data_IF_871558538868
#
_entry.id   IF_871558538868
#
_cell.length_a   1.000
_cell.length_b   1.000
_cell.length_c   1.000
_cell.angle_alpha   90.00
_cell.angle_beta   90.00
_cell.angle_gamma   90.00
#
_symmetry.space_group_name_H-M   'P 1'
#
loop_
_entity.id
_entity.type
_entity.pdbx_description
1 polymer ?
#
# COMPACT_ATOMS: atom_id res chain seq x y z
N UNK A 1 79.78 -36.63 -19.48
CA UNK A 1 78.39 -36.12 -20.21
C UNK A 1 77.54 -36.43 -19.39
N UNK A 2 76.49 -35.80 -18.81
CA UNK A 2 75.35 -36.27 -18.35
C UNK A 2 74.45 -35.18 -17.96
N UNK A 3 73.37 -34.78 -18.71
CA UNK A 3 72.80 -33.76 -18.53
C UNK A 3 71.38 -33.82 -17.71
N UNK A 4 71.52 -32.95 -16.98
CA UNK A 4 70.75 -32.64 -15.72
C UNK A 4 69.04 -31.74 -16.35
N UNK A 5 68.02 -32.41 -16.23
CA UNK A 5 67.36 -31.57 -17.08
C UNK A 5 66.23 -31.24 -15.53
N UNK A 6 66.54 -29.86 -15.08
CA UNK A 6 65.41 -29.34 -13.80
C UNK A 6 64.04 -29.41 -14.72
N UNK A 7 63.21 -29.97 -13.80
CA UNK A 7 61.58 -30.13 -13.78
C UNK A 7 60.89 -28.77 -13.13
N UNK A 8 60.50 -27.41 -13.63
CA UNK A 8 60.12 -26.90 -12.80
C UNK A 8 58.90 -27.12 -13.02
N UNK A 9 58.52 -26.95 -11.74
CA UNK A 9 56.79 -27.24 -11.33
C UNK A 9 55.96 -26.71 -11.05
N UNK A 10 55.47 -25.43 -11.43
CA UNK A 10 54.74 -24.31 -11.60
C UNK A 10 53.51 -24.72 -10.21
N UNK A 11 53.22 -24.79 -9.64
CA UNK A 11 51.95 -24.29 -8.60
C UNK A 11 51.39 -23.18 -8.82
N UNK A 12 50.16 -23.43 -9.63
CA UNK A 12 49.08 -22.38 -9.66
C UNK A 12 48.24 -22.96 -8.80
N UNK A 13 48.53 -21.38 -7.67
CA UNK A 13 47.79 -21.42 -6.65
C UNK A 13 46.67 -21.02 -7.11
N UNK A 14 45.58 -21.65 -7.53
CA UNK A 14 43.97 -21.28 -7.22
C UNK A 14 43.52 -20.10 -5.85
N UNK A 15 44.03 -19.05 -5.79
CA UNK A 15 43.47 -17.97 -4.59
C UNK A 15 41.72 -18.21 -4.67
N UNK A 16 41.23 -18.87 -4.18
CA UNK A 16 39.84 -18.61 -4.06
C UNK A 16 39.33 -17.38 -3.11
N UNK A 17 39.43 -16.62 -3.55
CA UNK A 17 39.40 -15.29 -3.19
C UNK A 17 37.26 -15.49 -2.32
N UNK A 18 37.47 -15.79 -1.03
CA UNK A 18 36.22 -15.92 -0.59
C UNK A 18 35.71 -14.05 -0.33
N UNK A 19 34.83 -14.04 -0.68
CA UNK A 19 34.26 -12.69 -0.90
C UNK A 19 33.54 -12.25 0.67
N UNK A 20 34.10 -11.71 1.51
CA UNK A 20 33.74 -11.74 2.94
C UNK A 20 31.98 -11.30 2.86
N UNK A 21 31.27 -11.76 2.96
CA UNK A 21 30.01 -11.65 3.45
C UNK A 21 29.63 -10.32 3.75
N UNK A 22 28.98 -9.51 3.07
CA UNK A 22 28.40 -7.73 3.16
C UNK A 22 27.63 -7.48 3.94
N UNK A 23 27.93 -6.53 4.91
CA UNK A 23 26.63 -5.94 5.53
C UNK A 23 25.45 -5.06 4.75
N UNK A 24 24.27 -5.29 4.11
CA UNK A 24 23.54 -4.78 3.48
C UNK A 24 22.66 -4.48 4.69
N UNK A 25 22.27 -2.85 4.66
CA UNK A 25 20.96 -2.15 5.22
C UNK A 25 20.21 -1.50 4.32
N UNK A 26 18.53 -2.36 4.03
CA UNK A 26 17.96 -1.52 3.60
C UNK A 26 17.01 -0.49 4.54
N UNK A 27 16.48 0.46 3.83
CA UNK A 27 14.96 1.05 4.31
C UNK A 27 14.12 0.97 3.34
N UNK A 28 13.16 0.29 4.09
CA UNK A 28 11.92 0.27 3.04
C UNK A 28 10.85 0.95 3.72
N UNK A 29 10.27 2.44 3.03
CA UNK A 29 9.03 3.21 3.76
C UNK A 29 7.80 2.86 2.76
N UNK A 30 6.70 2.66 4.12
CA UNK A 30 5.79 2.11 3.10
C UNK A 30 4.15 3.00 3.95
N UNK A 31 3.53 2.38 3.76
CA UNK A 31 2.46 3.36 3.82
C UNK A 31 1.43 2.30 4.72
N UNK A 32 0.59 3.07 5.88
CA UNK A 32 0.05 2.36 7.32
C UNK A 32 0.10 0.87 7.06
N UNK A 33 -0.92 0.65 6.23
CA UNK A 33 -1.68 -0.95 6.64
C UNK A 33 -1.10 -1.94 6.47
N UNK A 34 0.56 -1.83 5.59
CA UNK A 34 1.59 -3.02 5.37
C UNK A 34 2.48 -3.24 6.73
N UNK A 35 2.38 -2.88 7.77
CA UNK A 35 3.28 -3.23 8.87
C UNK A 35 3.28 -4.51 8.81
N UNK A 36 2.53 -5.61 9.34
CA UNK A 36 2.52 -6.91 9.36
C UNK A 36 2.97 -7.35 7.97
N UNK A 37 2.38 -7.24 7.08
CA UNK A 37 2.91 -8.04 5.85
C UNK A 37 4.30 -7.59 5.38
N UNK A 38 4.85 -6.25 5.49
CA UNK A 38 6.22 -6.04 5.72
C UNK A 38 7.46 -6.95 6.28
N UNK A 39 6.67 -6.97 7.88
CA UNK A 39 7.62 -7.75 8.92
C UNK A 39 7.82 -9.39 8.38
N UNK A 40 6.51 -10.16 7.65
CA UNK A 40 6.62 -11.19 7.88
C UNK A 40 7.27 -11.74 6.41
N UNK A 41 7.03 -10.72 5.42
CA UNK A 41 7.91 -10.91 4.23
C UNK A 41 9.57 -11.30 4.44
N UNK A 42 9.79 -9.84 5.32
CA UNK A 42 11.66 -9.57 5.42
C UNK A 42 11.23 -11.69 6.19
N UNK A 43 10.95 -11.90 7.39
CA UNK A 43 11.73 -12.81 8.14
C UNK A 43 11.85 -13.97 6.91
N UNK A 44 11.00 -13.94 5.70
CA UNK A 44 11.08 -15.47 4.83
C UNK A 44 12.07 -14.79 3.71
N UNK A 45 11.84 -13.14 3.28
CA UNK A 45 13.09 -12.98 2.66
C UNK A 45 14.40 -13.05 2.93
N UNK A 46 14.54 -12.48 3.90
CA UNK A 46 16.04 -12.17 4.71
C UNK A 46 17.31 -13.69 4.92
N UNK A 47 16.66 -14.72 5.32
CA UNK A 47 17.34 -15.98 5.42
C UNK A 47 17.86 -16.57 3.95
N UNK A 48 16.80 -16.47 3.15
CA UNK A 48 16.69 -16.95 1.64
C UNK A 48 17.70 -16.03 0.54
N UNK A 49 17.76 -14.21 1.21
CA UNK A 49 18.61 -13.99 0.76
C UNK A 49 20.13 -13.88 0.92
N UNK A 50 20.52 -14.40 2.12
CA UNK A 50 21.78 -14.86 3.03
C UNK A 50 22.15 -15.91 2.04
N UNK A 51 21.37 -17.30 2.26
CA UNK A 51 21.20 -18.16 1.35
C UNK A 51 22.13 -18.34 -0.39
N UNK A 52 21.03 -17.48 -1.05
CA UNK A 52 21.77 -17.39 -2.83
C UNK A 52 22.78 -15.85 -2.78
N UNK A 53 22.60 -15.36 -1.82
CA UNK A 53 23.95 -14.00 -2.32
C UNK A 53 25.43 -13.55 -1.07
N UNK A 54 25.26 -15.07 0.11
CA UNK A 54 26.00 -14.67 1.09
C UNK A 54 26.03 -13.98 1.91
N UNK A 55 25.60 -12.71 1.78
CA UNK A 55 25.31 -11.50 2.42
C UNK A 55 24.87 -11.16 3.49
N UNK A 56 24.64 -10.53 4.88
CA UNK A 56 24.40 -10.20 5.94
C UNK A 56 23.25 -9.11 5.58
N UNK A 57 21.27 -9.12 5.46
CA UNK A 57 20.68 -8.53 5.39
C UNK A 57 19.78 -7.87 6.62
N UNK A 58 20.00 -6.51 6.86
CA UNK A 58 18.63 -6.27 7.88
C UNK A 58 18.08 -5.54 6.64
N UNK A 59 16.58 -5.12 7.02
CA UNK A 59 15.35 -4.49 6.64
C UNK A 59 14.66 -3.69 7.60
N UNK A 60 15.28 -2.16 7.71
CA UNK A 60 14.44 -1.05 8.44
C UNK A 60 13.14 -0.71 7.91
N UNK A 61 12.32 -0.51 8.72
CA UNK A 61 11.01 -0.24 8.27
C UNK A 61 10.51 0.91 8.62
N UNK A 62 9.62 2.03 7.86
CA UNK A 62 9.11 3.46 8.45
C UNK A 62 7.40 3.41 7.44
N UNK A 63 6.98 3.54 8.41
CA UNK A 63 5.15 3.15 8.19
C UNK A 63 4.49 4.53 8.45
N UNK A 64 3.59 5.32 7.90
CA UNK A 64 2.86 6.25 7.80
C UNK A 64 1.75 6.48 6.80
N UNK A 65 1.05 7.30 6.48
CA UNK A 65 0.17 8.40 5.76
C UNK A 65 0.91 7.70 4.94
N UNK A 66 0.29 7.52 3.58
CA UNK A 66 1.42 7.38 2.24
C UNK A 66 1.40 8.68 1.38
N UNK A 67 1.19 9.42 1.69
CA UNK A 67 1.20 11.26 0.87
C UNK A 67 2.65 11.99 1.66
N UNK A 68 2.47 11.38 3.55
CA UNK A 68 3.50 11.79 4.61
C UNK A 68 4.79 10.74 4.17
N UNK A 69 4.57 10.05 3.74
CA UNK A 69 5.93 9.21 3.31
C UNK A 69 6.94 9.41 2.49
N UNK A 70 5.60 9.79 1.07
CA UNK A 70 6.68 10.21 0.21
C UNK A 70 6.99 11.48 0.12
N UNK A 71 6.65 12.37 1.13
CA UNK A 71 7.07 13.88 1.38
C UNK A 71 8.39 13.34 2.25
N UNK A 72 8.10 12.83 3.25
CA UNK A 72 9.66 12.17 3.95
C UNK A 72 10.78 11.69 3.14
N UNK A 73 10.30 10.88 1.95
CA UNK A 73 11.44 10.51 1.48
C UNK A 73 11.90 11.77 0.09
N UNK A 74 11.41 12.79 -0.48
CA UNK A 74 11.30 13.81 -0.89
C UNK A 74 12.35 15.04 -0.14
N UNK A 75 11.81 15.26 1.34
CA UNK A 75 13.02 16.15 2.40
C UNK A 75 14.58 15.42 2.87
N UNK A 76 14.43 14.01 2.43
CA UNK A 76 15.94 13.06 2.62
C UNK A 76 15.59 11.64 3.11
N UNK A 77 14.57 11.09 3.80
CA UNK A 77 14.54 9.77 4.40
C UNK A 77 15.28 8.80 3.05
N UNK A 78 16.13 8.00 3.71
CA UNK A 78 17.13 7.83 3.00
C UNK A 78 16.73 5.89 2.60
N UNK A 79 15.02 6.38 2.08
CA UNK A 79 14.54 5.04 1.48
C UNK A 79 15.61 4.34 0.17
N UNK A 80 15.36 2.74 0.49
CA UNK A 80 15.81 1.94 -0.54
C UNK A 80 14.92 1.61 -1.16
N UNK A 81 13.64 1.61 -1.20
CA UNK A 81 12.74 1.24 -1.53
C UNK A 81 11.43 2.24 -1.08
N UNK A 82 10.46 2.36 -1.86
CA UNK A 82 8.81 2.61 -1.18
C UNK A 82 7.79 1.59 -1.82
N UNK A 83 7.01 1.72 -0.94
CA UNK A 83 5.22 0.89 -1.14
C UNK A 83 4.58 2.44 -0.50
N UNK A 84 3.69 2.99 -1.69
CA UNK A 84 2.64 3.38 -1.63
C UNK A 84 1.47 3.35 -1.96
N UNK A 85 0.24 4.06 -0.92
CA UNK A 85 -0.75 3.55 -1.92
C UNK A 85 -1.37 3.54 -3.00
N UNK A 86 -0.72 4.75 -3.64
CA UNK A 86 -0.76 4.60 -5.25
C UNK A 86 -0.41 5.10 -6.10
N UNK A 87 0.24 5.37 -7.25
CA UNK A 87 0.94 5.87 -8.28
C UNK A 87 1.21 6.80 -7.98
N UNK A 88 0.55 8.11 -7.61
CA UNK A 88 0.81 9.65 -7.44
C UNK A 88 2.08 9.87 -6.40
N UNK A 89 1.68 9.10 -5.31
CA UNK A 89 2.74 9.46 -3.90
C UNK A 89 4.25 9.14 -4.61
N UNK A 90 4.34 8.01 -5.47
CA UNK A 90 5.25 7.27 -6.11
C UNK A 90 5.79 8.48 -6.87
N UNK A 91 4.92 8.76 -7.92
CA UNK A 91 5.27 9.88 -9.24
C UNK A 91 5.96 11.10 -8.59
N UNK A 92 5.18 11.57 -6.92
CA UNK A 92 6.20 12.49 -6.51
C UNK A 92 7.09 12.43 -6.36
N UNK A 93 7.76 11.27 -5.88
CA UNK A 93 9.15 11.01 -5.36
C UNK A 93 10.09 11.11 -6.67
N UNK A 94 9.43 10.31 -7.78
CA UNK A 94 9.96 10.76 -9.47
C UNK A 94 10.18 11.78 -9.62
N UNK A 95 9.29 12.72 -9.77
CA UNK A 95 9.47 14.01 -10.38
C UNK A 95 10.56 15.01 -9.53
N UNK A 96 11.19 14.61 -8.75
CA UNK A 96 12.22 15.16 -7.79
C UNK A 96 13.50 14.35 -8.32
N UNK A 97 13.27 13.12 -9.26
CA UNK A 97 14.60 13.03 -9.67
C UNK A 97 15.04 11.85 -8.84
N UNK A 98 14.56 11.28 -7.73
CA UNK A 98 15.26 10.45 -6.68
C UNK A 98 14.63 9.24 -7.61
N UNK A 99 13.36 9.03 -8.46
CA UNK A 99 12.97 7.70 -9.26
C UNK A 99 13.18 7.65 -10.42
N UNK A 100 14.11 6.93 -11.00
CA UNK A 100 14.40 7.39 -12.52
C UNK A 100 13.87 6.56 -13.58
N UNK A 101 13.79 6.94 -14.98
CA UNK A 101 13.02 6.36 -16.07
C UNK A 101 11.87 5.99 -15.58
N UNK A 102 10.80 4.84 -16.42
CA UNK A 102 10.01 4.45 -16.68
C UNK A 102 9.53 3.36 -15.99
N UNK A 103 9.66 3.88 -14.09
CA UNK A 103 9.88 3.44 -13.07
C UNK A 103 8.35 1.92 -12.62
N UNK A 104 7.35 2.23 -13.19
CA UNK A 104 6.20 1.59 -13.38
C UNK A 104 6.20 0.25 -14.12
N UNK A 105 6.92 0.27 -15.37
CA UNK A 105 7.07 -1.13 -16.26
C UNK A 105 8.58 -1.77 -15.70
N UNK A 106 9.19 -1.58 -14.50
CA UNK A 106 10.87 -1.85 -14.03
C UNK A 106 10.56 -3.69 -13.62
N UNK A 107 8.99 -4.02 -12.75
CA UNK A 107 8.55 -4.96 -12.38
C UNK A 107 7.25 -5.61 -12.95
N UNK A 108 6.73 -6.92 -12.98
CA UNK A 108 5.66 -7.41 -13.32
C UNK A 108 4.38 -6.41 -13.35
N UNK A 109 3.54 -7.05 -14.02
CA UNK A 109 1.99 -6.14 -13.10
C UNK A 109 2.13 -4.74 -13.27
N UNK A 110 3.10 -4.19 -14.09
CA UNK A 110 3.15 -2.62 -13.58
C UNK A 110 3.73 -2.32 -12.31
N UNK A 111 4.67 -2.82 -11.93
CA UNK A 111 5.01 -2.60 -10.97
C UNK A 111 3.87 -2.87 -8.80
N UNK A 112 3.34 -3.81 -9.59
CA UNK A 112 1.99 -3.84 -8.50
C UNK A 112 1.79 -5.54 -7.80
N UNK A 113 2.52 -5.22 -6.66
CA UNK A 113 2.54 -6.72 -6.34
C UNK A 113 1.16 -7.67 -5.92
N UNK A 114 0.90 -6.61 -5.35
CA UNK A 114 -0.76 -7.09 -4.76
C UNK A 114 -2.29 -5.74 -5.32
N UNK A 115 -3.36 -5.74 -4.89
CA UNK A 115 -4.06 -4.91 -4.62
C UNK A 115 -5.40 -5.06 -3.48
N UNK A 116 -5.85 -3.69 -3.39
CA UNK A 116 -7.15 -3.98 -2.56
C UNK A 116 -8.08 -2.98 -2.68
N UNK A 117 -9.21 -2.95 -1.51
CA UNK A 117 -10.19 -2.25 -1.80
C UNK A 117 -10.61 -1.34 -0.72
N UNK A 118 -11.53 -0.42 -0.67
CA UNK A 118 -12.37 -0.02 0.61
C UNK A 118 -13.76 -0.82 1.16
N UNK A 119 -13.76 -1.07 2.27
CA UNK A 119 -15.12 -1.75 2.81
C UNK A 119 -15.22 -0.91 4.00
N UNK A 120 -16.43 -1.62 4.60
CA UNK A 120 -16.85 -0.49 5.80
C UNK A 120 -16.89 -2.17 7.00
N UNK A 121 -16.34 -1.47 8.07
CA UNK A 121 -16.25 -2.19 9.39
C UNK A 121 -17.45 -1.51 10.34
N UNK A 122 -18.40 -2.03 10.91
CA UNK A 122 -19.33 -1.41 11.51
C UNK A 122 -19.59 -2.50 12.61
N UNK A 123 -20.12 -1.58 13.53
CA UNK A 123 -20.74 -2.32 15.04
C UNK A 123 -21.25 -3.65 15.02
N UNK A 124 -21.43 -4.40 15.87
CA UNK A 124 -21.61 -6.03 15.86
C UNK A 124 -23.14 -5.56 15.14
N UNK A 125 -23.68 -6.80 14.24
CA UNK A 125 -24.81 -6.58 14.14
C UNK A 125 -25.40 -5.63 13.45
N UNK A 126 -24.41 -5.15 12.85
CA UNK A 126 -24.92 -3.58 12.19
C UNK A 126 -26.09 -2.75 12.45
N UNK A 127 -25.95 -2.01 13.30
CA UNK A 127 -27.22 -1.32 14.10
C UNK A 127 -27.90 -0.17 13.21
N UNK A 128 -27.16 0.36 12.32
CA UNK A 128 -26.97 1.59 10.90
C UNK A 128 -27.97 0.59 9.82
N UNK A 129 -27.56 -0.77 9.98
CA UNK A 129 -28.34 -0.97 8.61
C UNK A 129 -27.65 -1.17 7.58
N UNK A 130 -26.30 -0.29 7.58
CA UNK A 130 -25.26 -0.23 6.31
C UNK A 130 -24.79 -1.36 5.83
N UNK A 131 -25.05 -1.34 4.46
CA UNK A 131 -25.08 -2.33 3.23
C UNK A 131 -23.99 -1.98 2.00
N UNK A 132 -24.16 -0.49 1.58
CA UNK A 132 -23.68 0.27 0.55
C UNK A 132 -23.40 1.63 0.67
N UNK A 133 -23.25 2.42 -0.20
CA UNK A 133 -22.71 3.72 0.07
C UNK A 133 -24.01 4.98 0.14
N UNK A 134 -24.89 4.82 -0.18
CA UNK A 134 -26.35 5.49 -0.05
C UNK A 134 -26.34 5.51 1.97
N UNK A 135 -26.05 4.30 1.96
CA UNK A 135 -26.52 4.17 3.58
C UNK A 135 -25.56 5.16 4.64
N UNK A 136 -24.74 5.40 4.27
CA UNK A 136 -23.39 6.25 4.95
C UNK A 136 -24.17 7.64 4.63
N UNK A 137 -24.76 7.84 3.74
CA UNK A 137 -25.40 9.51 4.12
C UNK A 137 -26.44 9.41 4.38
N UNK A 138 -26.94 8.51 5.50
CA UNK A 138 -28.49 8.45 6.15
C UNK A 138 -28.05 9.40 7.31
N UNK A 139 -28.73 10.61 8.02
CA UNK A 139 -29.30 10.69 9.06
C UNK A 139 -28.27 10.30 9.70
N UNK A 140 -27.88 10.94 11.02
CA UNK A 140 -27.08 9.62 12.21
C UNK A 140 -26.28 8.93 12.00
N UNK A 141 -25.52 9.07 11.15
CA UNK A 141 -24.20 7.58 10.94
C UNK A 141 -23.43 8.59 11.13
N UNK A 142 -22.57 8.25 11.93
CA UNK A 142 -21.45 8.45 11.95
C UNK A 142 -19.91 7.99 11.27
N UNK A 143 -19.13 8.68 10.55
CA UNK A 143 -18.18 7.45 9.49
C UNK A 143 -16.58 7.79 10.18
N UNK A 144 -16.47 6.95 10.46
CA UNK A 144 -14.71 7.01 10.75
C UNK A 144 -13.78 7.12 9.37
N UNK A 145 -12.65 8.40 9.23
CA UNK A 145 -11.90 7.81 7.74
C UNK A 145 -10.64 8.58 8.12
N UNK A 146 -9.83 8.50 7.42
CA UNK A 146 -8.67 9.34 7.52
C UNK A 146 -8.45 10.28 6.92
N UNK A 147 -7.74 11.60 7.24
CA UNK A 147 -7.75 12.85 6.34
C UNK A 147 -7.32 12.62 5.05
N UNK A 148 -8.08 12.67 3.62
CA UNK A 148 -7.77 12.78 2.29
C UNK A 148 -6.23 13.41 2.24
N UNK A 149 -5.75 14.16 2.54
CA UNK A 149 -4.80 15.09 2.58
C UNK A 149 -3.64 14.93 2.80
N UNK A 150 -3.50 13.48 4.01
CA UNK A 150 -2.17 12.92 4.44
C UNK A 150 -2.47 11.35 4.10
N UNK A 151 -3.11 10.82 4.12
CA UNK A 151 -3.38 9.57 3.94
C UNK A 151 -4.01 8.58 2.24
N UNK A 152 -3.46 7.27 2.10
CA UNK A 152 -4.06 6.80 1.34
C UNK A 152 -5.19 6.60 1.23
N UNK A 153 -5.27 5.72 2.52
CA UNK A 153 -6.76 5.32 2.84
C UNK A 153 -8.00 6.78 2.67
N UNK A 154 -7.84 7.43 3.33
CA UNK A 154 -7.95 8.61 2.91
C UNK A 154 -8.69 9.35 1.51
N UNK A 155 -7.74 9.08 0.63
CA UNK A 155 -8.12 9.73 -0.53
C UNK A 155 -8.69 8.62 -1.20
N UNK A 156 -8.82 7.89 -1.24
CA UNK A 156 -8.94 6.34 -1.77
C UNK A 156 -10.61 6.12 -1.39
N UNK A 157 -10.63 6.30 -0.41
CA UNK A 157 -12.30 6.15 0.49
C UNK A 157 -13.05 7.47 0.10
N UNK A 158 -12.28 8.40 -0.22
CA UNK A 158 -12.95 9.89 -1.08
C UNK A 158 -13.31 9.34 -2.27
N UNK A 159 -12.40 8.82 -3.25
CA UNK A 159 -12.67 8.64 -4.76
C UNK A 159 -13.92 7.19 -4.52
N UNK A 160 -13.88 6.08 -3.63
CA UNK A 160 -14.82 4.89 -3.58
C UNK A 160 -15.95 5.75 -3.65
N UNK A 161 -16.02 6.86 -2.62
CA UNK A 161 -17.58 7.57 -1.95
C UNK A 161 -17.90 8.23 -3.31
N UNK A 162 -17.11 8.90 -4.11
CA UNK A 162 -17.39 9.45 -5.34
C UNK A 162 -17.70 8.69 -6.37
N UNK A 163 -16.79 7.76 -6.64
CA UNK A 163 -17.24 6.79 -7.92
C UNK A 163 -18.40 5.98 -7.59
N UNK A 164 -18.71 5.97 -6.75
CA UNK A 164 -19.63 4.83 -6.13
C UNK A 164 -20.88 5.75 -7.12
N UNK A 165 -21.05 6.97 -7.12
CA UNK A 165 -21.88 8.31 -7.42
C UNK A 165 -22.06 7.70 -8.86
N UNK A 166 -20.72 8.04 -9.64
CA UNK A 166 -20.24 7.93 -10.93
C UNK A 166 -20.57 6.79 -11.69
N UNK A 167 -20.29 5.74 -11.28
CA UNK A 167 -20.26 4.83 -12.13
C UNK A 167 -21.39 4.05 -11.97
N UNK A 168 -22.61 4.40 -11.22
CA UNK A 168 -23.64 4.27 -11.33
C UNK A 168 -24.44 5.02 -11.95
N UNK A 169 -24.07 5.85 -13.05
CA UNK A 169 -24.32 7.10 -13.87
C UNK A 169 -24.75 8.09 -13.09
N UNK A 170 -24.46 8.81 -11.97
CA UNK A 170 -25.04 9.92 -11.18
C UNK A 170 -23.92 10.73 -11.99
N UNK A 171 -24.28 12.38 -11.95
CA UNK A 171 -23.63 13.42 -12.41
C UNK A 171 -22.51 14.13 -11.17
N UNK A 172 -21.27 14.65 -12.24
CA UNK A 172 -20.43 15.67 -10.89
C UNK A 172 -21.20 15.75 -9.71
N UNK A 173 -21.91 16.53 -9.97
CA UNK A 173 -23.16 17.89 -9.30
C UNK A 173 -23.43 16.69 -8.17
N UNK A 174 -24.15 15.60 -8.54
CA UNK A 174 -24.76 14.49 -7.67
C UNK A 174 -23.64 13.99 -6.80
N UNK A 175 -22.23 13.27 -7.01
CA UNK A 175 -21.28 12.89 -6.64
C UNK A 175 -20.73 14.16 -5.59
N UNK A 176 -20.57 15.19 -5.84
CA UNK A 176 -20.23 16.41 -4.73
C UNK A 176 -21.50 17.14 -3.63
N UNK A 177 -22.96 16.57 -3.87
CA UNK A 177 -23.82 15.92 -2.78
C UNK A 177 -23.80 15.42 -1.92
N UNK A 178 -23.51 14.30 -2.37
CA UNK A 178 -23.50 12.84 -1.73
C UNK A 178 -21.93 13.15 -0.85
N UNK A 179 -20.68 13.27 -1.20
CA UNK A 179 -19.21 13.50 -0.66
C UNK A 179 -19.34 14.94 0.69
N UNK A 180 -19.80 15.55 0.32
CA UNK A 180 -20.63 16.89 1.16
C UNK A 180 -21.13 16.25 2.45
N UNK A 181 -22.55 15.74 2.67
CA UNK A 181 -23.04 14.93 2.77
C UNK A 181 -22.02 13.94 4.11
N UNK A 182 -21.82 12.78 3.44
CA UNK A 182 -20.80 12.06 3.86
C UNK A 182 -19.83 12.90 4.56
N UNK A 183 -18.51 13.39 4.17
CA UNK A 183 -17.91 14.18 5.34
C UNK A 183 -18.15 15.01 6.27
N UNK A 184 -19.78 15.64 6.32
CA UNK A 184 -20.73 16.00 7.41
C UNK A 184 -20.69 15.57 8.66
N UNK A 185 -20.58 13.81 8.26
CA UNK A 185 -21.09 13.40 9.28
C UNK A 185 -19.80 12.66 9.91
N UNK A 186 -18.46 12.80 9.16
CA UNK A 186 -17.20 12.67 10.21
C UNK A 186 -16.97 13.64 10.90
N UNK A 187 -16.64 13.15 11.79
CA UNK A 187 -15.89 13.59 13.56
C UNK A 187 -14.76 13.89 13.54
N UNK A 188 -14.32 13.10 12.98
CA UNK A 188 -12.23 13.49 13.31
C UNK A 188 -11.69 12.91 11.72
N UNK A 189 -11.00 13.50 11.43
CA UNK A 189 -10.03 12.92 10.47
C UNK A 189 -8.63 12.66 10.87
N UNK A 190 -8.06 11.10 11.21
CA UNK A 190 -6.90 11.43 11.48
C UNK A 190 -5.68 10.79 10.20
N UNK A 191 -4.92 11.29 10.98
CA UNK A 191 -3.82 11.53 9.63
C UNK A 191 -3.18 10.21 8.57
N UNK A 192 -3.71 9.10 9.31
CA UNK A 192 -3.54 7.97 8.27
C UNK A 192 -4.47 6.77 9.02
N UNK A 193 -4.62 5.92 8.33
CA UNK A 193 -5.06 4.69 8.47
C UNK A 193 -5.25 4.24 9.47
N UNK A 194 -4.19 4.07 10.41
CA UNK A 194 -3.88 2.97 12.00
C UNK A 194 -4.38 3.88 13.20
N UNK A 195 -4.37 5.27 12.53
CA UNK A 195 -5.20 6.55 13.93
C UNK A 195 -6.78 6.31 13.54
N UNK A 196 -6.73 6.28 12.39
CA UNK A 196 -8.60 5.94 12.25
C UNK A 196 -9.05 4.79 12.78
N UNK A 197 -8.71 3.41 12.62
CA UNK A 197 -8.44 1.98 13.15
C UNK A 197 -8.64 2.79 14.74
N UNK A 198 -7.46 3.10 15.05
CA UNK A 198 -7.58 3.41 17.30
C UNK A 198 -8.83 4.43 16.99
N UNK A 199 -9.15 5.23 16.49
CA UNK A 199 -10.45 5.75 16.82
C UNK A 199 -11.48 5.11 16.52
N UNK A 200 -11.51 4.25 15.91
CA UNK A 200 -12.96 3.78 15.82
C UNK A 200 -13.24 2.13 16.83
N UNK A 201 -12.04 1.28 16.84
CA UNK A 201 -11.98 0.06 17.49
C UNK A 201 -11.73 0.27 19.11
N UNK A 202 -10.28 1.34 19.85
CA UNK A 202 -10.40 1.69 20.96
C UNK A 202 -10.90 2.98 21.71
N UNK A 203 -11.18 3.54 20.92
CA UNK A 203 -12.11 4.80 21.15
C UNK A 203 -13.47 4.87 20.93
N UNK A 204 -13.75 4.19 20.24
CA UNK A 204 -15.46 3.26 20.07
C UNK A 204 -16.21 4.62 19.50
N UNK A 205 -15.76 5.41 18.62
CA UNK A 205 -16.23 6.83 18.12
C UNK A 205 -16.45 5.93 16.47
N UNK A 206 -17.41 6.72 15.95
CA UNK A 206 -18.63 6.16 14.57
C UNK A 206 -19.34 5.42 14.94
N UNK A 207 -19.92 4.82 13.90
CA UNK A 207 -20.93 3.75 13.38
C UNK A 207 -20.07 2.53 12.04
N UNK A 208 -19.50 3.56 11.40
CA UNK A 208 -18.83 2.78 10.62
C UNK A 208 -17.54 3.35 10.18
N UNK A 209 -16.03 2.73 9.98
CA UNK A 209 -14.88 3.03 9.72
C UNK A 209 -14.64 2.85 7.66
N UNK A 210 -14.24 3.27 6.80
CA UNK A 210 -14.22 3.11 5.77
C UNK A 210 -12.59 2.57 5.31
N UNK A 211 -12.10 1.48 5.53
CA UNK A 211 -11.12 1.15 5.91
C UNK A 211 -10.57 0.29 4.56
N UNK A 212 -9.23 0.13 4.47
CA UNK A 212 -8.41 -0.91 3.28
C UNK A 212 -8.97 -2.48 4.06
N UNK A 213 -9.70 -3.36 3.00
CA UNK A 213 -9.96 -4.71 2.84
C UNK A 213 -8.79 -5.23 4.09
N UNK A 214 -7.79 -5.16 4.01
CA UNK A 214 -6.79 -5.96 4.78
C UNK A 214 -7.34 -5.63 6.53
N UNK A 215 -6.85 -4.11 6.56
CA UNK A 215 -7.45 -3.41 8.03
C UNK A 215 -8.24 -4.08 8.59
N UNK A 216 -9.20 -3.68 7.74
CA UNK A 216 -11.02 -4.28 8.20
C UNK A 216 -10.91 -5.66 8.51
N UNK A 217 -10.18 -6.74 7.72
CA UNK A 217 -10.00 -7.81 8.26
C UNK A 217 -9.28 -7.85 9.54
N UNK A 218 -8.45 -7.19 10.23
CA UNK A 218 -7.56 -7.51 10.93
C UNK A 218 -8.32 -6.61 12.34
N UNK A 219 -9.30 -5.44 11.87
CA UNK A 219 -10.07 -5.09 12.84
C UNK A 219 -11.28 -6.09 13.69
N UNK A 220 -11.85 -6.33 12.32
CA UNK A 220 -12.92 -7.70 12.66
C UNK A 220 -12.11 -8.62 13.79
N UNK A 221 -11.23 -9.08 13.39
CA UNK A 221 -10.38 -10.48 14.12
C UNK A 221 -10.12 -9.74 15.15
N UNK A 222 -9.40 -8.76 15.99
CA UNK A 222 -8.61 -8.28 16.99
C UNK A 222 -9.77 -8.43 18.03
N UNK A 223 -11.13 -7.35 17.07
CA UNK A 223 -12.09 -7.10 18.05
C UNK A 223 -13.25 -8.36 18.55
N UNK A 224 -12.47 -9.64 18.10
CA UNK A 224 -13.20 -10.75 19.09
C UNK A 224 -14.77 -11.03 18.64
N UNK A 225 -15.72 -10.47 17.70
CA UNK A 225 -16.72 -10.14 17.54
C UNK A 225 -17.83 -9.40 17.80
N UNK A 226 -17.15 -8.09 18.18
CA UNK A 226 -17.41 -6.88 18.42
C UNK A 226 -17.89 -5.65 17.13
N UNK A 227 -16.91 -6.32 16.10
CA UNK A 227 -17.10 -5.77 14.65
C UNK A 227 -17.66 -6.71 13.54
N UNK A 228 -18.24 -6.19 12.60
CA UNK A 228 -18.39 -7.08 11.34
C UNK A 228 -18.26 -6.33 10.10
N UNK A 229 -17.12 -6.88 8.88
CA UNK A 229 -17.42 -6.38 7.84
C UNK A 229 -18.05 -6.89 7.15
N UNK A 230 -18.31 -5.20 5.88
CA UNK A 230 -19.24 -5.46 5.35
C UNK A 230 -18.85 -4.81 3.98
N UNK A 231 -18.56 -5.76 2.75
CA UNK A 231 -18.40 -4.63 1.47
C UNK A 231 -19.50 -4.41 0.62
N UNK A 232 -19.69 -3.06 0.10
CA UNK A 232 -20.39 -2.40 -0.90
C UNK A 232 -20.22 -3.12 -2.01
N UNK A 233 -21.72 -3.15 -2.74
CA UNK A 233 -21.42 -3.79 -4.08
C UNK A 233 -20.76 -3.20 -5.14
N UNK A 234 -20.13 -1.99 -4.99
CA UNK A 234 -18.90 -1.10 -5.75
C UNK A 234 -18.03 -0.30 -5.37
N UNK A 235 -16.60 -0.65 -5.07
CA UNK A 235 -15.79 -0.07 -4.25
C UNK A 235 -14.54 0.63 -5.72
N UNK A 236 -13.41 1.34 -5.17
CA UNK A 236 -12.32 1.67 -6.00
C UNK A 236 -11.53 0.29 -6.05
N UNK A 237 -10.77 -0.06 -6.69
CA UNK A 237 -9.81 -0.99 -7.06
C UNK A 237 -8.20 -0.27 -6.50
N UNK A 238 -8.09 -0.44 -5.43
CA UNK A 238 -6.64 0.73 -4.69
C UNK A 238 -5.59 -0.90 -5.44
N UNK A 239 -4.45 0.29 -5.99
CA UNK A 239 -3.48 -0.05 -6.58
C UNK A 239 -2.24 0.41 -5.89
N UNK A 240 -1.82 -0.05 -4.56
CA UNK A 240 -0.60 0.50 -4.25
C UNK A 240 0.90 -0.23 -4.97
N UNK A 241 2.10 0.76 -5.49
CA UNK A 241 3.05 0.56 -6.46
C UNK A 241 4.66 0.40 -5.39
N UNK A 242 5.18 -0.67 -6.03
CA UNK A 242 6.54 -0.22 -5.42
C UNK A 242 7.48 0.16 -6.67
N UNK A 243 8.55 0.56 -5.66
CA UNK A 243 9.54 1.31 -6.67
C UNK A 243 10.90 1.54 -5.67
N UNK A 244 12.30 1.11 -6.33
CA UNK A 244 13.32 1.91 -5.90
C UNK A 244 13.36 3.19 -6.09
N UNK A 245 14.30 3.78 -4.70
CA UNK A 245 14.64 5.03 -4.65
C UNK A 245 16.02 5.36 -5.61
N UNK A 246 16.24 5.60 -7.07
CA UNK A 246 17.28 5.28 -7.56
C UNK A 246 18.87 5.64 -6.98
N UNK A 247 18.57 7.22 -6.42
CA UNK A 247 19.81 8.29 -5.89
C UNK A 247 20.05 7.67 -4.98
N UNK A 248 19.36 7.08 -3.89
CA UNK A 248 19.44 6.24 -2.52
C UNK A 248 20.39 5.35 -2.85
N UNK A 249 19.41 4.00 -3.46
CA UNK A 249 20.47 2.44 -3.93
C UNK A 249 21.46 3.02 -4.51
N UNK A 250 21.78 3.76 -5.34
CA UNK A 250 23.21 4.08 -6.37
C UNK A 250 24.06 5.03 -4.95
N UNK A 251 23.60 5.85 -4.20
CA UNK A 251 24.76 6.15 -3.35
C UNK A 251 25.12 5.43 -2.00
N UNK A 252 24.46 4.34 -1.80
CA UNK A 252 24.52 3.55 -1.03
C UNK A 252 24.83 2.56 -1.21
N UNK A 253 25.27 1.76 -2.20
CA UNK A 253 25.58 0.55 -3.07
C UNK A 253 24.50 -0.56 -2.65
N UNK A 254 23.27 -0.27 -2.48
CA UNK A 254 22.69 -1.56 -2.06
C UNK A 254 21.10 -1.90 -3.26
N UNK A 255 21.67 -1.27 -4.39
CA UNK A 255 20.47 -1.70 -5.59
C UNK A 255 20.50 -3.26 -6.02
N UNK A 256 21.66 -3.66 -5.68
CA UNK A 256 21.28 -5.19 -6.20
C UNK A 256 20.62 -5.89 -5.06
N UNK A 257 20.59 -5.65 -3.64
CA UNK A 257 19.77 -6.26 -2.48
C UNK A 257 17.96 -5.47 -2.72
N UNK A 258 17.81 -4.26 -2.94
CA UNK A 258 16.83 -4.02 -3.07
C UNK A 258 16.09 -4.24 -4.42
N UNK A 259 16.70 -4.43 -5.30
CA UNK A 259 16.05 -5.37 -6.61
C UNK A 259 15.75 -6.32 -6.31
N UNK A 260 16.65 -7.16 -5.30
CA UNK A 260 15.55 -9.12 -5.03
C UNK A 260 14.88 -8.75 -4.57
N UNK A 261 14.82 -8.04 -3.20
CA UNK A 261 13.44 -7.77 -2.43
C UNK A 261 12.40 -7.41 -2.97
N UNK A 262 12.40 -6.28 -3.93
CA UNK A 262 11.00 -6.08 -4.82
C UNK A 262 10.87 -7.04 -5.76
N UNK A 263 11.56 -8.12 -6.41
CA UNK A 263 11.60 -9.18 -7.05
C UNK A 263 11.05 -10.29 -6.26
N UNK A 264 11.16 -10.76 -5.09
CA UNK A 264 11.00 -11.54 -4.33
C UNK A 264 8.80 -11.44 -4.10
N UNK A 265 8.23 -10.20 -4.35
CA UNK A 265 7.55 -10.02 -3.69
C UNK A 265 6.19 -10.70 -5.45
N UNK A 266 7.31 -10.90 -6.11
CA UNK A 266 6.16 -11.95 -7.41
C UNK A 266 6.58 -13.14 -7.11
N UNK A 267 6.74 -13.78 -6.31
CA UNK A 267 7.34 -15.43 -6.46
C UNK A 267 6.38 -15.76 -5.32
N UNK A 268 5.51 -16.95 -5.66
CA UNK A 268 4.32 -17.66 -5.27
C UNK A 268 4.34 -17.73 -3.54
N UNK A 269 5.82 -17.69 -3.09
CA UNK A 269 5.52 -18.02 -1.73
C UNK A 269 4.94 -16.55 -0.79
N UNK A 270 5.60 -15.09 -1.51
CA UNK A 270 5.65 -13.91 -0.95
C UNK A 270 4.27 -13.66 -1.60
N UNK A 271 3.13 -13.82 -2.68
CA UNK A 271 1.75 -13.90 -3.03
C UNK A 271 1.02 -14.31 -1.87
N UNK A 272 1.70 -15.55 -1.42
CA UNK A 272 0.66 -16.68 -0.65
C UNK A 272 0.72 -15.91 1.05
N UNK A 273 2.05 -15.30 1.31
CA UNK A 273 2.12 -14.02 2.61
C UNK A 273 1.21 -13.05 1.95
N UNK A 274 1.40 -12.64 0.69
CA UNK A 274 0.21 -10.91 0.75
C UNK A 274 -1.16 -11.61 0.91
N UNK A 275 -1.79 -12.90 0.37
CA UNK A 275 -2.71 -13.17 0.77
C UNK A 275 -3.29 -13.70 2.43
N UNK A 276 -2.56 -14.12 2.88
CA UNK A 276 -2.52 -14.67 4.26
C UNK A 276 -2.70 -13.09 5.39
N UNK A 277 -2.32 -11.92 4.58
CA UNK A 277 -2.23 -10.45 5.07
C UNK A 277 -3.47 -9.83 4.83
N UNK A 278 -4.41 -10.68 3.60
CA UNK A 278 -5.59 -10.18 3.39
C UNK A 278 -5.27 -8.90 2.29
N UNK A 279 -4.28 -9.11 1.49
CA UNK A 279 -3.95 -8.55 0.11
C UNK A 279 -4.58 -9.08 -0.71
N UNK A 280 -5.20 -8.61 -1.74
CA UNK A 280 -5.63 -9.54 -3.00
C UNK A 280 -4.12 -9.61 -3.92
N UNK A 281 -3.90 -10.87 -3.62
CA UNK A 281 -2.42 -11.02 -4.60
C UNK A 281 -2.79 -11.08 -6.00
N UNK A 282 -1.69 -10.57 -7.16
CA UNK A 282 -1.89 -10.59 -8.67
C UNK A 282 -1.78 -11.92 -9.19
N UNK A 283 -1.14 -13.25 -8.28
CA UNK A 283 -1.28 -14.91 -8.68
C UNK A 283 -2.91 -14.99 -8.62
N UNK A 284 -3.24 -15.40 -9.69
CA UNK A 284 -4.36 -15.62 -10.21
C UNK A 284 -5.23 -17.49 -9.16
N UNK A 285 -4.11 -18.27 -9.26
CA UNK A 285 -4.25 -19.24 -8.67
C UNK A 285 -3.80 -19.29 -6.84
N UNK A 286 -3.32 -18.34 -6.77
CA UNK A 286 -3.26 -17.99 -5.37
C UNK A 286 -4.50 -16.79 -4.94
N UNK A 287 -4.95 -15.99 -5.47
CA UNK A 287 -6.42 -15.50 -5.36
C UNK A 287 -7.64 -16.38 -4.96
N UNK A 288 -7.50 -17.29 -6.54
CA UNK A 288 -8.56 -18.38 -6.41
C UNK A 288 -8.70 -19.66 -4.90
N UNK A 289 -7.49 -19.88 -4.93
CA UNK A 289 -7.34 -20.48 -3.54
C UNK A 289 -7.74 -19.83 -2.45
N UNK A 290 -7.89 -18.37 -2.20
CA UNK A 290 -7.87 -17.49 -1.04
C UNK A 290 -9.45 -17.02 -1.56
N UNK A 291 -10.32 -17.34 -2.01
CA UNK A 291 -12.07 -16.84 -2.81
C UNK A 291 -12.63 -16.86 -1.45
N UNK A 292 -12.49 -17.50 -0.46
CA UNK A 292 -13.67 -17.35 0.74
C UNK A 292 -13.07 -16.01 1.50
N UNK A 293 -11.51 -15.66 1.59
CA UNK A 293 -11.02 -14.13 2.15
C UNK A 293 -11.70 -12.92 0.77
N UNK A 294 -11.65 -13.22 -0.28
CA UNK A 294 -11.92 -12.16 -1.08
C UNK A 294 -12.88 -12.29 -2.08
N UNK A 295 -14.33 -12.16 -1.69
CA UNK A 295 -15.24 -12.04 -2.05
C UNK A 295 -15.38 -11.39 -3.55
N UNK A 296 -15.90 -12.48 -4.56
CA UNK A 296 -15.62 -12.12 -5.98
C UNK A 296 -17.01 -10.97 -6.02
N UNK A 297 -17.87 -11.08 -5.26
CA UNK A 297 -19.44 -10.17 -5.56
C UNK A 297 -19.36 -8.79 -5.94
N UNK A 298 -18.13 -8.35 -5.51
CA UNK A 298 -17.62 -6.88 -5.32
C UNK A 298 -17.18 -6.06 -6.62
N UNK A 299 -17.88 -5.20 -7.55
CA UNK A 299 -17.34 -4.63 -7.99
C UNK A 299 -16.48 -3.11 -8.01
N UNK A 300 -14.95 -4.16 -8.56
CA UNK A 300 -14.11 -2.93 -8.26
C UNK A 300 -13.81 -2.21 -9.61
N UNK A 301 -13.98 -0.67 -9.17
CA UNK A 301 -13.67 0.29 -10.30
C UNK A 301 -12.49 1.11 -10.30
N UNK A 302 -11.54 1.25 -11.32
CA UNK A 302 -10.46 2.08 -11.77
C UNK A 302 -10.38 3.36 -11.72
N UNK A 303 -9.49 3.69 -11.63
CA UNK A 303 -9.36 5.32 -10.80
C UNK A 303 -9.97 5.69 -12.52
N UNK A 304 -9.74 5.53 -13.97
CA UNK A 304 -10.09 5.99 -14.78
C UNK A 304 -11.67 5.94 -15.29
N UNK A 305 -12.39 5.12 -14.54
CA UNK A 305 -13.56 5.04 -14.22
C UNK A 305 -14.38 6.65 -14.14
N UNK A 306 -13.69 7.48 -12.96
CA UNK A 306 -14.11 8.85 -12.63
C UNK A 306 -13.48 9.77 -12.63
N UNK A 307 -12.14 9.90 -13.51
CA UNK A 307 -11.34 10.39 -14.32
C UNK A 307 -10.10 9.91 -15.07
N UNK A 308 -9.81 11.22 -15.83
CA UNK A 308 -8.56 10.75 -17.11
C UNK A 308 -7.46 9.92 -16.60
N UNK A 309 -7.24 10.14 -15.25
CA UNK A 309 -6.11 9.18 -14.53
C UNK A 309 -5.53 9.83 -13.07
N UNK A 310 -5.13 9.04 -12.23
CA UNK A 310 -5.04 9.05 -10.83
C UNK A 310 -4.91 10.85 -10.43
N UNK A 311 -3.41 11.70 -10.90
CA UNK A 311 -3.18 12.86 -11.03
C UNK A 311 -4.40 13.90 -11.28
N UNK A 312 -5.23 13.34 -12.43
CA UNK A 312 -6.30 14.29 -12.54
C UNK A 312 -7.37 14.36 -11.45
N UNK A 313 -7.63 12.74 -11.36
CA UNK A 313 -8.90 12.85 -10.06
C UNK A 313 -7.81 13.57 -8.31
N UNK A 314 -7.02 13.31 -8.68
CA UNK A 314 -6.25 13.75 -7.51
C UNK A 314 -6.63 15.29 -7.47
N UNK A 315 -5.82 15.88 -8.24
CA UNK A 315 -5.83 17.30 -8.56
C UNK A 315 -7.46 17.73 -8.20
N UNK A 316 -8.08 17.52 -9.34
CA UNK A 316 -10.00 17.49 -8.82
C UNK A 316 -10.24 17.85 -7.32
N UNK A 317 -10.06 16.50 -6.92
CA UNK A 317 -10.73 15.60 -5.66
C UNK A 317 -10.17 16.09 -4.64
N UNK A 318 -9.10 15.99 -4.01
CA UNK A 318 -7.72 16.33 -3.15
C UNK A 318 -7.18 17.69 -3.55
N UNK A 319 -6.30 17.76 -4.47
CA UNK A 319 -5.56 18.55 -4.47
C UNK A 319 -6.05 20.35 -3.90
N UNK A 320 -5.18 21.03 -3.76
CA UNK A 320 -5.53 22.64 -3.36
C UNK A 320 -6.40 23.31 -3.89
N UNK A 321 -7.41 23.16 -3.04
CA UNK A 321 -8.61 23.70 -4.36
C UNK A 321 -9.67 23.06 -5.00
N UNK A 322 -9.56 21.94 -4.22
CA UNK A 322 -10.46 20.90 -4.80
C UNK A 322 -11.42 20.25 -4.10
N UNK A 323 -12.38 19.20 -4.89
CA UNK A 323 -13.54 19.12 -4.16
C UNK A 323 -13.43 19.10 -2.50
N UNK A 324 -13.15 18.28 -2.43
CA UNK A 324 -12.16 18.27 -0.75
C UNK A 324 -12.31 19.28 0.18
N UNK A 325 -11.53 20.62 -0.43
CA UNK A 325 -11.80 21.68 0.59
C UNK A 325 -12.21 22.28 0.45
N UNK A 326 -14.01 22.28 -0.65
CA UNK A 326 -14.56 23.48 -0.29
C UNK A 326 -15.75 22.68 0.13
N UNK A 327 -15.90 21.40 0.24
CA UNK A 327 -16.74 20.69 1.22
C UNK A 327 -16.37 20.75 2.26
N UNK A 328 -15.03 20.09 3.36
CA UNK A 328 -15.11 20.01 4.72
C UNK A 328 -14.35 20.88 5.52
N UNK A 329 -14.91 21.68 6.66
CA UNK A 329 -14.77 22.35 7.23
C UNK A 329 -14.23 22.07 8.53
N UNK A 330 -13.35 21.96 8.84
CA UNK A 330 -12.91 21.45 10.53
C UNK A 330 -13.76 22.62 11.67
N UNK A 331 -14.43 21.54 12.19
CA UNK A 331 -15.29 22.26 13.27
C UNK A 331 -14.53 22.47 14.07
N UNK A 332 -14.43 23.45 14.70
CA UNK A 332 -13.83 24.61 15.32
C UNK A 332 -13.94 24.41 16.95
#
# INVERSE_FOLDING_TARGET
>A
MTRLVSKLAVALALAASSAAAADVTLLNVSYDPTRELWRDINDHFIPQYKKTKGDNLAIKQSHGGSSTQARAVIDGLDADVVTLASVIDTDAIAQKGLITGDWVKRLPSSSLPYYSTIVFVVRKGNPKGIKDWPDLAKPGVEIVTPNPKTSGNGYLSFFAAWGSVITRGGSKKDAVAYVTKLYSQVPVLDSGARGATTTFVQKEIGDVHLAWENEAHLEVREAKGDLDLVYPPVSIRAEPHVALVDANVDRKKTRAAAEAYLKYLYTDEAQEIIAKHFYRPINDAVLKKNAATFPAGIKLFSVKEIAADFAAAHKELIGTGGVFDTIYKPKR
#
